data_IF_367412112789
#
_entry.id   IF_367412112789
#
_cell.length_a   1.000
_cell.length_b   1.000
_cell.length_c   1.000
_cell.angle_alpha   90.00
_cell.angle_beta   90.00
_cell.angle_gamma   90.00
#
_symmetry.space_group_name_H-M   'P 1'
#
loop_
_entity.id
_entity.type
_entity.pdbx_description
1 polymer ?
#
# COMPACT_ATOMS: atom_id res chain seq x y z
N UNK A 1 -4.17 11.62 -2.42
CA UNK A 1 -3.30 12.23 -1.63
C UNK A 1 -2.44 13.10 -2.09
N UNK A 2 -1.08 12.78 -2.79
CA UNK A 2 -0.38 13.64 -2.89
C UNK A 2 -0.72 14.33 -4.43
N UNK A 3 -1.55 14.08 -5.26
CA UNK A 3 -2.08 15.23 -6.12
C UNK A 3 -3.16 16.45 -5.24
N UNK A 4 -3.53 16.41 -4.56
CA UNK A 4 -4.75 16.98 -3.81
C UNK A 4 -3.85 18.13 -2.73
N UNK A 5 -2.50 17.27 -2.14
CA UNK A 5 -1.42 18.10 -1.64
C UNK A 5 -0.54 18.90 -2.74
N UNK A 6 -1.17 18.94 -4.32
CA UNK A 6 -0.01 19.38 -5.13
C UNK A 6 1.23 19.18 -4.76
N UNK A 7 1.97 17.70 -4.33
CA UNK A 7 3.15 17.81 -4.13
C UNK A 7 3.81 17.80 -5.67
N UNK A 8 3.74 17.31 -6.86
CA UNK A 8 4.23 17.67 -7.91
C UNK A 8 5.00 18.93 -8.32
N UNK A 9 4.30 20.39 -7.38
CA UNK A 9 4.98 21.57 -7.43
C UNK A 9 5.68 21.56 -6.30
N UNK A 10 5.92 20.81 -5.30
CA UNK A 10 6.66 20.97 -4.43
C UNK A 10 8.19 20.81 -4.37
N UNK A 11 8.96 21.57 -4.39
CA UNK A 11 10.62 21.45 -4.58
C UNK A 11 11.20 20.68 -4.79
N UNK A 12 10.66 19.78 -3.30
CA UNK A 12 11.43 18.46 -2.83
C UNK A 12 10.81 16.96 -3.93
N UNK A 13 10.01 17.06 -4.47
CA UNK A 13 9.22 16.39 -4.64
C UNK A 13 8.89 16.04 -6.52
N UNK A 14 9.56 17.13 -6.89
CA UNK A 14 9.59 17.24 -8.84
C UNK A 14 9.86 15.99 -9.54
N UNK A 15 8.90 15.63 -10.72
CA UNK A 15 9.06 13.83 -10.64
C UNK A 15 9.23 12.83 -10.57
N UNK A 16 8.60 13.02 -8.99
CA UNK A 16 8.29 11.62 -7.81
C UNK A 16 7.16 11.44 -8.26
N UNK A 17 7.17 9.78 -8.06
CA UNK A 17 5.69 9.37 -8.39
C UNK A 17 5.20 9.28 -6.91
N UNK A 18 4.04 9.47 -6.85
CA UNK A 18 3.14 10.14 -5.69
C UNK A 18 2.89 9.11 -4.50
N UNK A 19 3.30 8.10 -4.22
CA UNK A 19 3.78 7.56 -3.54
C UNK A 19 5.25 7.90 -2.81
N UNK A 20 6.25 7.78 -3.38
CA UNK A 20 7.56 8.35 -2.84
C UNK A 20 7.58 9.87 -3.18
N UNK A 21 6.66 10.39 -2.85
CA UNK A 21 6.47 12.46 -2.51
C UNK A 21 6.13 11.92 -1.07
N UNK A 22 5.16 11.47 -1.10
CA UNK A 22 4.59 11.15 0.12
C UNK A 22 5.15 10.79 1.36
N UNK A 23 5.87 9.38 0.71
CA UNK A 23 7.37 8.73 1.74
C UNK A 23 8.45 9.83 2.38
N UNK A 24 8.66 10.85 1.59
CA UNK A 24 9.41 11.31 1.34
C UNK A 24 9.86 12.59 2.35
N UNK A 25 8.50 13.16 2.17
CA UNK A 25 7.89 14.24 2.73
C UNK A 25 7.73 13.83 4.33
N UNK A 26 7.10 13.08 4.26
CA UNK A 26 6.61 12.40 6.04
C UNK A 26 7.67 12.17 6.75
N UNK A 27 8.69 11.96 6.69
CA UNK A 27 10.33 11.58 6.81
C UNK A 27 10.34 13.09 7.92
N UNK A 28 9.86 14.54 7.65
CA UNK A 28 10.15 14.98 8.17
C UNK A 28 8.92 16.10 8.86
N UNK A 29 7.74 15.32 9.16
CA UNK A 29 6.46 15.75 9.23
C UNK A 29 5.73 14.51 10.70
N UNK A 30 5.46 15.27 11.36
CA UNK A 30 4.57 14.72 12.37
C UNK A 30 3.72 13.81 12.20
N UNK A 31 3.54 12.36 11.97
CA UNK A 31 2.24 11.87 11.81
C UNK A 31 1.16 11.46 13.05
N UNK A 32 1.47 12.45 14.07
CA UNK A 32 0.67 12.32 15.55
C UNK A 32 -0.33 13.55 15.26
N UNK A 33 0.05 14.17 14.50
CA UNK A 33 -0.47 16.02 14.12
C UNK A 33 -1.97 15.55 14.08
N UNK A 34 -2.43 14.71 13.22
CA UNK A 34 -3.69 14.94 12.47
C UNK A 34 -3.76 13.05 12.63
N UNK A 35 -5.06 12.82 13.13
CA UNK A 35 -5.64 11.61 13.61
C UNK A 35 -6.76 11.34 12.49
N UNK A 36 -6.48 9.67 11.69
CA UNK A 36 -7.84 9.89 11.29
C UNK A 36 -8.07 8.30 11.39
N UNK A 37 -9.40 8.07 11.82
CA UNK A 37 -10.24 7.13 12.12
C UNK A 37 -10.23 5.92 10.99
N UNK A 38 -9.52 4.38 10.98
CA UNK A 38 -9.38 3.49 9.94
C UNK A 38 -10.65 2.83 9.95
N UNK A 39 -11.27 2.90 8.90
CA UNK A 39 -12.40 1.95 7.80
C UNK A 39 -11.97 0.69 8.49
N UNK A 40 -13.35 0.11 8.36
CA UNK A 40 -13.35 -1.34 9.13
C UNK A 40 -12.91 -2.21 10.04
N UNK A 41 -12.77 -1.24 11.17
CA UNK A 41 -12.47 -1.75 12.20
C UNK A 41 -13.04 -2.69 13.28
N UNK A 42 -14.39 -2.39 12.88
CA UNK A 42 -15.23 -3.42 13.30
C UNK A 42 -15.48 -4.49 12.58
N UNK A 43 -15.15 -4.60 11.65
CA UNK A 43 -15.49 -5.27 10.39
C UNK A 43 -14.29 -6.95 10.82
N UNK A 44 -15.37 -8.14 10.75
CA UNK A 44 -14.64 -9.29 11.29
C UNK A 44 -13.88 -10.07 9.36
N UNK A 45 -14.30 -9.23 8.29
CA UNK A 45 -13.17 -9.77 7.22
C UNK A 45 -12.25 -9.28 6.66
N UNK A 46 -11.30 -9.57 5.72
CA UNK A 46 -10.34 -8.95 5.65
C UNK A 46 -10.41 -8.32 4.37
N UNK A 47 -10.95 -7.76 4.03
CA UNK A 47 -11.02 -6.19 3.21
C UNK A 47 -10.18 -4.75 3.08
N UNK A 48 -9.72 -4.50 2.37
CA UNK A 48 -9.65 -3.16 2.19
C UNK A 48 -10.05 -1.91 2.15
N UNK A 49 -10.39 -0.77 2.23
CA UNK A 49 -10.60 0.21 1.97
C UNK A 49 -10.09 1.53 2.23
N UNK A 50 -10.11 2.40 1.59
CA UNK A 50 -9.26 3.23 1.12
C UNK A 50 -10.00 4.52 0.92
N UNK A 51 -11.04 4.32 0.45
CA UNK A 51 -12.00 5.69 0.15
C UNK A 51 -12.28 6.79 1.20
N UNK A 52 -12.59 5.79 2.31
CA UNK A 52 -13.34 6.70 3.52
C UNK A 52 -12.11 7.21 4.41
N UNK A 53 -10.83 6.95 4.68
CA UNK A 53 -9.26 7.31 4.66
C UNK A 53 -9.58 8.65 3.92
N UNK A 54 -8.81 8.61 2.20
CA UNK A 54 -8.78 9.34 1.67
C UNK A 54 -9.76 10.69 1.84
N UNK A 55 -11.26 10.43 2.11
CA UNK A 55 -11.75 11.69 2.17
C UNK A 55 -11.73 12.39 3.48
N UNK A 56 -11.18 11.38 4.57
CA UNK A 56 -11.32 12.41 5.65
C UNK A 56 -9.73 13.07 5.90
N UNK A 57 -8.25 12.57 4.76
CA UNK A 57 -7.23 13.73 4.42
C UNK A 57 -7.83 14.33 3.86
N UNK A 58 -8.66 14.62 3.01
CA UNK A 58 -9.08 15.31 2.45
C UNK A 58 -9.91 16.63 2.64
N UNK A 59 -10.44 16.52 3.71
CA UNK A 59 -11.15 17.12 4.37
C UNK A 59 -10.11 18.31 5.17
N UNK A 60 -9.35 17.49 6.15
CA UNK A 60 -8.31 18.10 6.59
C UNK A 60 -7.49 19.09 5.36
N UNK A 61 -7.47 18.53 4.30
CA UNK A 61 -6.55 19.50 3.28
C UNK A 61 -7.54 20.86 3.35
N UNK A 62 -8.73 20.39 2.86
CA UNK A 62 -9.31 21.66 2.50
C UNK A 62 -10.10 22.40 3.53
N UNK A 63 -9.61 22.13 5.18
CA UNK A 63 -10.06 22.72 6.23
C UNK A 63 -8.96 23.51 6.00
N UNK A 64 -7.54 23.03 5.88
CA UNK A 64 -6.01 24.10 5.99
C UNK A 64 -5.98 25.08 4.83
N UNK A 65 -6.37 24.59 3.76
CA UNK A 65 -6.30 26.09 2.60
C UNK A 65 -7.65 27.13 3.10
N UNK A 66 -8.79 26.50 3.72
CA UNK A 66 -9.52 27.94 4.24
C UNK A 66 -8.81 28.73 5.26
N UNK A 67 -8.17 27.85 6.21
CA UNK A 67 -7.28 28.41 7.71
C UNK A 67 -6.28 29.18 6.91
N UNK A 68 -5.49 28.94 5.62
CA UNK A 68 -4.46 29.55 5.75
C UNK A 68 -4.69 30.55 3.93
N UNK A 69 -5.97 30.11 3.67
CA UNK A 69 -6.81 31.32 2.69
C UNK A 69 -5.80 31.65 1.67
N UNK A 70 -5.65 30.55 1.56
CA UNK A 70 -5.08 28.92 0.07
C UNK A 70 -5.85 28.96 -1.16
N UNK A 71 -5.62 28.65 -2.47
CA UNK A 71 -6.62 27.97 -3.11
C UNK A 71 -6.05 26.63 -3.40
N UNK A 72 -6.87 25.42 -4.40
CA UNK A 72 -7.03 24.34 -4.46
C UNK A 72 -5.43 24.51 -5.58
N UNK A 73 -4.75 23.71 -5.27
CA UNK A 73 -3.72 23.77 -6.20
C UNK A 73 -1.85 24.30 -5.30
N UNK A 74 -2.49 25.05 -4.84
CA UNK A 74 -1.26 25.56 -3.52
C UNK A 74 -0.32 24.75 -3.00
N UNK A 75 0.58 24.75 -2.07
CA UNK A 75 1.31 24.24 -1.20
C UNK A 75 0.72 24.11 0.16
N UNK A 76 0.17 24.19 0.81
CA UNK A 76 0.33 23.85 1.90
C UNK A 76 1.36 24.13 3.11
N UNK A 77 1.44 25.09 4.54
CA UNK A 77 3.05 24.93 4.97
C UNK A 77 2.85 23.80 5.78
N UNK A 78 1.42 23.20 6.36
CA UNK A 78 1.46 21.94 7.23
C UNK A 78 1.89 20.44 6.23
N UNK A 79 2.14 20.62 4.86
CA UNK A 79 2.26 19.72 3.70
C UNK A 79 2.66 18.66 4.47
N UNK A 80 3.76 18.27 5.35
CA UNK A 80 4.72 17.47 5.73
C UNK A 80 4.32 16.68 6.86
N UNK A 81 3.47 17.60 7.69
CA UNK A 81 2.83 16.57 8.56
C UNK A 81 1.34 15.78 8.12
N UNK A 82 0.93 16.44 7.02
CA UNK A 82 -0.47 15.81 6.82
C UNK A 82 -0.05 14.75 5.85
N UNK A 83 1.13 14.63 4.90
CA UNK A 83 2.16 13.49 4.33
C UNK A 83 2.09 13.13 5.71
N UNK A 84 2.86 12.73 6.64
CA UNK A 84 3.33 11.76 7.71
C UNK A 84 2.18 11.10 8.14
N UNK A 85 0.64 12.09 8.51
CA UNK A 85 -0.14 10.98 9.46
C UNK A 85 -0.94 10.54 8.02
N UNK A 86 -0.86 10.90 6.98
CA UNK A 86 -1.76 9.61 6.00
C UNK A 86 -0.80 8.85 5.28
N UNK A 87 0.08 8.40 5.35
CA UNK A 87 1.36 7.92 5.26
C UNK A 87 1.00 6.96 6.70
N UNK A 88 0.74 7.32 7.57
CA UNK A 88 0.53 6.35 8.83
C UNK A 88 -0.77 5.73 9.03
N UNK A 89 -1.89 6.67 8.55
CA UNK A 89 -3.06 5.88 8.72
C UNK A 89 -3.33 4.90 7.82
N UNK A 90 -2.71 4.73 6.30
CA UNK A 90 -2.59 3.95 5.19
C UNK A 90 -1.81 2.75 5.76
N UNK A 91 -0.48 3.12 6.41
CA UNK A 91 0.44 1.82 6.66
C UNK A 91 -0.42 0.76 8.00
N UNK A 92 -1.54 1.89 8.92
CA UNK A 92 -1.60 1.24 10.14
C UNK A 92 -3.01 -0.01 9.54
N UNK A 93 -3.63 0.71 8.82
CA UNK A 93 -4.58 -0.04 8.08
C UNK A 93 -4.16 -1.24 7.28
N UNK A 94 -2.88 -1.49 6.62
CA UNK A 94 -2.49 -2.32 5.57
C UNK A 94 -2.59 -3.58 7.00
N UNK A 95 -1.49 -2.91 7.83
CA UNK A 95 -0.76 -3.96 9.06
C UNK A 95 -1.83 -4.48 9.55
N UNK A 96 -2.84 -4.00 10.06
CA UNK A 96 -4.50 -4.25 10.47
C UNK A 96 -4.98 -4.93 10.08
N UNK A 97 -4.91 -4.98 8.65
CA UNK A 97 -5.97 -5.94 7.72
C UNK A 97 -5.32 -6.80 7.23
N UNK A 98 -3.82 -6.63 7.13
CA UNK A 98 -3.05 -8.07 6.98
C UNK A 98 -2.87 -8.83 8.09
N UNK A 99 -3.04 -8.65 9.59
CA UNK A 99 -3.27 -9.40 10.81
C UNK A 99 -4.32 -10.07 10.46
N UNK A 100 -5.37 -9.06 10.27
CA UNK A 100 -6.42 -10.39 10.49
C UNK A 100 -6.74 -11.46 9.18
N UNK A 101 -5.99 -11.17 7.92
CA UNK A 101 -5.59 -12.37 7.41
C UNK A 101 -5.06 -13.39 8.02
N UNK A 102 -3.95 -12.96 8.27
CA UNK A 102 -2.73 -14.16 9.37
C UNK A 102 -3.89 -15.06 10.40
N UNK A 103 -4.77 -14.35 11.11
CA UNK A 103 -5.05 -14.97 12.02
C UNK A 103 -6.62 -15.94 11.86
N UNK A 104 -6.93 -15.46 10.31
CA UNK A 104 -7.72 -16.22 9.83
C UNK A 104 -7.42 -17.12 9.38
N UNK A 105 -6.10 -17.33 8.54
CA UNK A 105 -5.65 -18.64 8.14
C UNK A 105 -5.01 -19.82 9.15
N UNK A 106 -4.62 -18.87 9.97
CA UNK A 106 -4.35 -19.95 11.23
C UNK A 106 -4.83 -20.71 11.93
N UNK A 107 -6.40 -19.57 12.08
CA UNK A 107 -7.19 -20.30 12.55
C UNK A 107 -8.19 -20.80 11.74
N UNK A 108 -8.30 -21.17 10.52
CA UNK A 108 -8.59 -22.39 9.60
C UNK A 108 -7.66 -23.07 8.98
N UNK A 109 -6.80 -23.19 9.81
CA UNK A 109 -5.76 -24.23 9.05
C UNK A 109 -5.29 -24.05 7.77
N UNK A 110 -5.49 -22.80 7.07
CA UNK A 110 -5.09 -22.79 5.76
C UNK A 110 -3.25 -22.61 5.74
N UNK A 111 -3.05 -22.02 6.86
CA UNK A 111 -1.31 -22.10 7.36
C UNK A 111 -0.74 -22.23 8.45
N UNK A 112 0.18 -22.93 8.97
CA UNK A 112 0.72 -22.84 10.05
C UNK A 112 1.47 -22.10 10.72
N UNK A 113 1.19 -21.61 11.56
CA UNK A 113 2.13 -20.33 11.88
C UNK A 113 3.38 -20.77 11.98
N UNK A 114 3.88 -21.93 11.81
CA UNK A 114 5.51 -21.92 11.87
C UNK A 114 6.00 -22.11 10.90
N UNK A 115 6.98 -21.33 10.33
CA UNK A 115 7.70 -21.35 8.49
C UNK A 115 6.98 -20.49 7.83
N UNK A 116 5.38 -20.00 8.15
CA UNK A 116 4.80 -19.20 7.00
C UNK A 116 5.77 -17.96 6.62
N UNK A 117 5.29 -17.27 5.45
CA UNK A 117 6.08 -16.31 4.72
C UNK A 117 5.37 -15.36 4.46
N UNK A 118 5.04 -14.21 5.20
CA UNK A 118 4.27 -12.97 4.24
C UNK A 118 5.15 -12.14 3.46
N UNK A 119 4.43 -12.47 1.90
CA UNK A 119 5.49 -11.83 0.48
C UNK A 119 4.82 -10.77 0.46
N UNK A 120 5.21 -9.76 0.69
CA UNK A 120 5.13 -8.37 0.05
C UNK A 120 5.74 -7.82 -0.92
N UNK A 121 4.79 -7.35 -2.21
CA UNK A 121 5.00 -6.90 -3.68
C UNK A 121 4.10 -5.88 -3.82
N UNK A 122 4.80 -5.21 -5.24
CA UNK A 122 4.25 -3.78 -6.06
C UNK A 122 4.92 -3.02 -4.64
N UNK A 123 4.03 -1.41 -5.38
CA UNK A 123 4.47 0.21 -4.80
C UNK A 123 4.60 0.16 -3.14
N UNK A 124 3.55 -0.59 -2.42
CA UNK A 124 3.51 -0.82 -1.07
C UNK A 124 4.76 -1.74 -0.47
N UNK A 125 5.61 -2.44 -1.25
CA UNK A 125 6.33 -3.43 -0.55
C UNK A 125 7.68 -2.31 -1.11
N UNK A 126 7.51 -1.08 -2.13
CA UNK A 126 8.84 -0.45 -2.14
C UNK A 126 8.58 0.89 -1.09
N UNK A 127 7.51 1.38 -0.41
CA UNK A 127 7.49 2.28 0.71
C UNK A 127 8.10 1.44 2.55
N UNK A 128 9.60 2.20 2.28
CA UNK A 128 10.13 1.68 3.78
C UNK A 128 9.05 1.72 5.32
N UNK A 129 7.95 2.91 5.08
CA UNK A 129 6.93 2.64 6.72
C UNK A 129 6.31 1.55 6.86
N UNK A 130 5.92 1.48 5.50
CA UNK A 130 4.93 0.11 5.34
C UNK A 130 5.36 -1.03 5.49
N UNK A 131 6.73 -1.32 4.92
CA UNK A 131 7.67 -2.34 4.91
C UNK A 131 8.13 -2.47 6.47
N UNK A 132 8.46 -1.59 6.93
CA UNK A 132 9.05 -1.74 8.85
C UNK A 132 7.78 -2.05 9.29
N UNK A 133 6.60 -2.20 9.47
CA UNK A 133 5.70 -1.86 9.65
C UNK A 133 5.24 -3.32 9.70
N UNK A 134 5.03 -3.92 8.63
CA UNK A 134 4.78 -5.27 8.19
C UNK A 134 5.70 -6.14 8.65
N UNK A 135 6.92 -5.65 8.57
CA UNK A 135 8.19 -6.57 9.29
C UNK A 135 8.08 -7.10 10.90
N UNK A 136 7.70 -5.76 11.74
CA UNK A 136 6.91 -6.01 12.64
C UNK A 136 5.65 -6.59 13.40
N UNK A 137 5.07 -6.50 12.17
CA UNK A 137 3.83 -7.64 12.18
C UNK A 137 4.15 -9.09 12.21
N UNK A 138 5.20 -9.34 11.02
CA UNK A 138 5.69 -10.77 10.99
C UNK A 138 6.35 -11.16 12.10
N UNK A 139 7.84 -10.68 12.57
CA UNK A 139 8.16 -11.48 13.39
C UNK A 139 7.36 -11.58 14.68
N UNK A 140 6.43 -10.61 14.79
CA UNK A 140 5.33 -10.81 16.67
C UNK A 140 4.71 -11.96 15.87
N UNK A 141 4.72 -12.77 14.72
CA UNK A 141 3.72 -13.57 14.78
C UNK A 141 4.36 -14.73 14.33
N UNK A 142 6.25 -14.75 14.22
CA UNK A 142 7.02 -15.94 13.30
C UNK A 142 6.60 -16.09 12.16
N UNK A 143 6.36 -15.40 11.27
CA UNK A 143 6.14 -15.53 9.85
C UNK A 143 7.73 -14.70 9.33
N UNK A 144 8.21 -15.35 8.36
CA UNK A 144 9.49 -14.52 7.71
C UNK A 144 9.00 -13.50 6.47
N UNK A 145 9.18 -12.10 6.46
CA UNK A 145 8.85 -11.13 5.53
C UNK A 145 9.60 -11.55 4.38
N UNK A 146 8.90 -11.32 2.89
CA UNK A 146 10.01 -11.39 1.85
C UNK A 146 9.28 -10.39 1.21
N UNK A 147 10.20 -9.37 0.65
CA UNK A 147 9.84 -8.38 -0.63
C UNK A 147 10.56 -8.80 -1.68
N UNK A 148 9.89 -9.04 -2.86
CA UNK A 148 11.10 -9.02 -3.98
C UNK A 148 12.09 -7.83 -4.20
N UNK A 149 12.80 -7.88 -4.95
CA UNK A 149 13.41 -6.45 -5.62
C UNK A 149 12.76 -5.67 -6.11
N UNK A 150 12.94 -4.11 -5.95
CA UNK A 150 12.01 -3.63 -6.48
C UNK A 150 11.65 -3.30 -8.02
N UNK A 151 12.67 -3.48 -8.91
CA UNK A 151 12.28 -4.08 -10.56
C UNK A 151 11.64 -5.15 -10.93
N UNK A 152 11.26 -6.25 -9.82
CA UNK A 152 10.45 -7.02 -9.87
C UNK A 152 8.67 -6.89 -9.47
N UNK A 153 8.84 -6.12 -8.26
CA UNK A 153 7.63 -5.06 -7.74
C UNK A 153 6.80 -4.61 -8.90
N UNK A 154 6.93 -3.85 -10.08
CA UNK A 154 6.41 -3.15 -11.09
C UNK A 154 6.14 -3.85 -12.00
N UNK A 155 4.81 -3.73 -12.73
CA UNK A 155 4.41 -4.69 -14.16
C UNK A 155 5.62 -5.00 -14.92
N UNK A 156 6.26 -6.13 -15.31
CA UNK A 156 6.91 -6.34 -15.77
C UNK A 156 6.83 -8.31 -16.85
N UNK A 157 7.77 -7.97 -18.23
CA UNK A 157 7.43 -9.30 -18.91
C UNK A 157 8.15 -10.44 -17.95
N UNK A 158 8.97 -10.31 -17.10
CA UNK A 158 9.47 -11.49 -16.09
C UNK A 158 8.71 -12.43 -15.55
N UNK A 159 7.99 -11.80 -14.85
CA UNK A 159 6.82 -11.95 -13.95
C UNK A 159 5.82 -12.73 -14.70
N UNK A 160 5.43 -12.54 -16.19
CA UNK A 160 4.29 -13.11 -16.85
C UNK A 160 5.37 -14.34 -17.83
N UNK A 161 6.51 -14.23 -18.03
CA UNK A 161 7.44 -15.83 -18.42
C UNK A 161 7.29 -16.41 -17.20
N UNK A 162 8.00 -16.10 -16.15
CA UNK A 162 7.67 -17.05 -15.27
C UNK A 162 6.35 -17.83 -14.62
N UNK A 163 5.48 -17.27 -14.50
CA UNK A 163 4.40 -17.56 -14.43
C UNK A 163 3.82 -18.55 -15.61
N UNK A 164 4.53 -18.55 -16.63
CA UNK A 164 4.30 -19.18 -17.85
C UNK A 164 4.90 -21.33 -17.69
N UNK A 165 6.10 -20.61 -17.27
CA UNK A 165 6.85 -21.76 -16.66
C UNK A 165 6.51 -22.58 -15.84
N UNK A 166 5.90 -22.18 -14.96
CA UNK A 166 5.52 -22.89 -13.72
C UNK A 166 4.06 -23.71 -13.76
N UNK A 167 3.65 -22.64 -15.09
CA UNK A 167 1.99 -23.42 -14.94
C UNK A 167 2.51 -24.85 -16.10
N UNK A 168 3.53 -24.88 -17.05
CA UNK A 168 3.78 -25.84 -18.24
C UNK A 168 4.65 -26.44 -17.16
N UNK A 169 5.43 -26.56 -16.20
CA UNK A 169 5.57 -27.56 -15.14
C UNK A 169 4.82 -28.58 -14.64
N UNK A 170 4.10 -27.64 -14.26
CA UNK A 170 2.37 -28.49 -13.70
C UNK A 170 1.74 -28.93 -14.05
N UNK A 171 2.02 -28.63 -15.84
CA UNK A 171 0.82 -28.94 -16.43
C UNK A 171 -0.52 -28.31 -16.81
N UNK A 172 -0.92 -27.19 -15.94
CA UNK A 172 -1.73 -26.62 -15.74
C UNK A 172 -2.25 -25.44 -16.20
N UNK A 173 -3.21 -25.77 -17.45
CA UNK A 173 -3.90 -24.58 -18.28
C UNK A 173 -2.84 -24.41 -19.27
N UNK A 174 -2.31 -25.04 -19.65
CA UNK A 174 -1.38 -25.15 -21.41
C UNK A 174 -2.29 -25.22 -22.21
N UNK A 175 -2.22 -24.11 -22.97
CA UNK A 175 -2.96 -24.65 -24.39
C UNK A 175 -1.75 -24.73 -25.47
N UNK A 176 -2.44 -25.84 -26.21
CA UNK A 176 -1.18 -26.03 -27.59
C UNK A 176 -1.46 -25.62 -28.89
N UNK A 177 -2.92 -24.65 -28.92
CA UNK A 177 -3.76 -24.58 -30.18
C UNK A 177 -4.78 -22.61 -29.33
N UNK A 178 -4.07 -21.53 -30.16
CA UNK A 178 -4.41 -20.77 -29.71
C UNK A 178 -5.86 -20.61 -30.12
N UNK A 179 -6.70 -21.61 -31.06
CA UNK A 179 -8.00 -20.95 -30.97
C UNK A 179 -8.88 -21.14 -29.31
N UNK A 180 -9.72 -20.28 -29.17
CA UNK A 180 -10.29 -19.78 -27.91
C UNK A 180 -9.45 -18.99 -27.36
N UNK A 181 -8.53 -18.31 -26.98
CA UNK A 181 -7.75 -17.17 -26.47
C UNK A 181 -8.77 -15.83 -26.89
N UNK A 182 -9.33 -15.43 -25.87
CA UNK A 182 -9.76 -14.13 -25.86
C UNK A 182 -9.41 -13.36 -24.64
N UNK A 183 -8.73 -12.13 -25.20
CA UNK A 183 -8.39 -11.13 -23.99
C UNK A 183 -9.90 -10.61 -23.65
N UNK A 184 -9.78 -10.69 -21.98
CA UNK A 184 -11.18 -10.57 -21.81
C UNK A 184 -10.87 -9.36 -20.53
N UNK A 185 -10.89 -7.97 -20.26
CA UNK A 185 -10.26 -7.44 -19.48
C UNK A 185 -11.87 -7.24 -18.54
N UNK A 186 -11.53 -7.33 -17.54
CA UNK A 186 -12.42 -6.69 -16.38
C UNK A 186 -13.23 -5.40 -16.41
#
# INVERSE_FOLDING_TARGET
VARRLSLSKHPECQGMAGGRAIEHLAQAGNGRQYSFRLPLQQHRNCHFSFSGLQNLVYKVITEKEKEEGIQEGEILCCVKDIAAAAQHAVAFHIIQRTYRAMLFCIKNNILSSKNATLVVSGGVASNQYIRKGLQTLADANDFALMCPPPRLCTDNGVMIAWNGIERLRAGFGVLYRTDGIRYEPK
#
